data_IF_212860842365
#
_entry.id   IF_212860842365
#
_cell.length_a   1.000
_cell.length_b   1.000
_cell.length_c   1.000
_cell.angle_alpha   90.00
_cell.angle_beta   90.00
_cell.angle_gamma   90.00
#
_symmetry.space_group_name_H-M   'P 1'
#
loop_
_entity.id
_entity.type
_entity.pdbx_description
1 polymer ?
#
# COMPACT_ATOMS: atom_id res chain seq x y z
N UNK A 1 7.76 -73.19 36.60
CA UNK A 1 8.87 -72.48 37.56
C UNK A 1 8.72 -70.89 37.85
N UNK A 2 7.50 -70.84 38.05
CA UNK A 2 7.74 -70.00 39.73
C UNK A 2 8.96 -69.21 39.89
N UNK A 3 8.74 -68.24 40.58
CA UNK A 3 9.59 -67.06 41.38
C UNK A 3 9.80 -65.66 40.53
N UNK A 4 8.84 -64.74 41.32
CA UNK A 4 8.79 -63.58 42.01
C UNK A 4 10.17 -62.84 41.64
N UNK A 5 9.43 -61.67 42.09
CA UNK A 5 10.83 -60.21 42.40
C UNK A 5 9.90 -59.66 41.38
N UNK A 6 10.30 -58.07 42.25
CA UNK A 6 9.42 -57.50 43.37
C UNK A 6 8.99 -55.78 42.84
N UNK A 7 7.77 -55.51 43.52
CA UNK A 7 7.52 -54.36 43.70
C UNK A 7 8.92 -53.36 43.93
N UNK A 8 8.79 -52.25 43.21
CA UNK A 8 9.70 -51.12 43.72
C UNK A 8 9.30 -49.58 43.12
N UNK A 9 7.81 -49.33 44.08
CA UNK A 9 7.29 -47.92 43.99
C UNK A 9 8.49 -46.95 44.63
N UNK A 10 8.50 -45.44 43.06
CA UNK A 10 8.66 -44.71 43.61
C UNK A 10 8.60 -43.84 42.32
N UNK A 11 7.38 -42.38 42.46
CA UNK A 11 7.32 -41.31 42.92
C UNK A 11 8.01 -40.20 42.00
N UNK A 12 7.31 -40.05 41.20
CA UNK A 12 7.79 -38.57 40.74
C UNK A 12 6.33 -37.62 40.44
N UNK A 13 5.95 -37.17 41.09
CA UNK A 13 4.78 -35.96 40.93
C UNK A 13 5.85 -34.84 39.96
N UNK A 14 5.63 -34.74 38.80
CA UNK A 14 6.12 -33.54 37.89
C UNK A 14 4.83 -32.92 37.84
N UNK A 15 4.43 -31.87 39.08
CA UNK A 15 3.53 -30.72 38.87
C UNK A 15 4.43 -30.05 38.05
N UNK A 16 3.34 -30.13 36.50
CA UNK A 16 4.32 -28.98 36.18
C UNK A 16 3.05 -27.98 35.84
N UNK A 17 3.67 -26.73 36.80
CA UNK A 17 2.29 -25.82 36.46
C UNK A 17 1.71 -24.99 35.20
N UNK A 18 0.46 -25.54 35.24
CA UNK A 18 -0.11 -25.01 33.88
C UNK A 18 -0.38 -23.56 34.12
N UNK A 19 0.64 -22.63 33.51
CA UNK A 19 0.48 -21.36 33.64
C UNK A 19 -0.98 -21.13 32.98
N UNK A 20 -2.05 -19.81 33.26
CA UNK A 20 -3.39 -19.53 33.45
C UNK A 20 -3.20 -18.86 32.02
N UNK A 21 -3.09 -19.16 31.32
CA UNK A 21 -3.35 -18.13 29.86
C UNK A 21 -4.53 -17.39 30.02
N UNK A 22 -4.62 -15.84 30.37
CA UNK A 22 -4.92 -14.96 29.92
C UNK A 22 -4.77 -14.35 28.91
N UNK A 23 -4.82 -14.75 27.63
CA UNK A 23 -4.61 -14.17 26.40
C UNK A 23 -5.64 -13.28 25.63
N UNK A 24 -5.62 -12.03 26.51
CA UNK A 24 -6.34 -10.85 26.15
C UNK A 24 -6.93 -10.95 24.95
N UNK A 25 -8.27 -10.86 24.55
CA UNK A 25 -9.37 -10.21 23.41
C UNK A 25 -8.40 -9.09 23.11
N UNK A 26 -8.52 -9.27 21.42
CA UNK A 26 -8.83 -7.83 20.57
C UNK A 26 -9.82 -8.10 19.79
N UNK A 27 -10.67 -7.27 19.67
CA UNK A 27 -11.56 -7.49 17.77
C UNK A 27 -10.74 -6.48 16.88
N UNK A 28 -10.36 -6.91 16.38
CA UNK A 28 -9.28 -6.54 14.63
C UNK A 28 -9.32 -7.58 13.59
N UNK A 29 -10.53 -8.40 13.60
CA UNK A 29 -9.87 -8.71 12.33
C UNK A 29 -9.70 -7.95 10.80
N UNK A 30 -8.97 -7.44 10.13
CA UNK A 30 -9.06 -6.91 8.97
C UNK A 30 -10.45 -7.43 8.37
N UNK A 31 -11.13 -6.39 7.58
CA UNK A 31 -12.58 -6.70 6.75
C UNK A 31 -11.67 -6.56 5.70
N UNK A 32 -11.27 -7.93 5.28
CA UNK A 32 -10.82 -8.25 3.32
C UNK A 32 -11.85 -8.00 2.55
N UNK A 33 -11.64 -6.88 2.15
CA UNK A 33 -12.62 -6.05 0.99
C UNK A 33 -12.96 -6.66 0.35
N UNK A 34 -14.20 -7.75 0.54
CA UNK A 34 -14.85 -8.81 -0.19
C UNK A 34 -15.91 -7.97 -1.52
N UNK A 35 -15.09 -7.65 -2.47
CA UNK A 35 -16.17 -7.36 -3.78
C UNK A 35 -15.59 -8.15 -4.78
N UNK A 36 -15.75 -9.43 -4.69
CA UNK A 36 -16.01 -10.65 -5.46
C UNK A 36 -16.61 -10.21 -6.80
N UNK A 37 -16.38 -9.40 -7.67
CA UNK A 37 -16.81 -9.16 -9.20
C UNK A 37 -16.45 -10.02 -10.13
N UNK A 38 -16.71 -10.67 -10.66
CA UNK A 38 -16.45 -11.74 -11.67
C UNK A 38 -16.55 -11.05 -12.65
N UNK A 39 -15.87 -10.43 -13.02
CA UNK A 39 -15.26 -9.86 -14.74
C UNK A 39 -13.61 -10.25 -15.08
N UNK A 40 -12.84 -10.89 -15.85
CA UNK A 40 -11.45 -10.93 -15.87
C UNK A 40 -10.85 -9.81 -14.99
N UNK A 41 -9.91 -9.76 -14.38
CA UNK A 41 -9.06 -8.86 -13.79
C UNK A 41 -8.56 -7.97 -14.66
N UNK A 42 -9.41 -6.51 -14.44
CA UNK A 42 -9.09 -5.36 -15.37
C UNK A 42 -7.43 -5.15 -15.14
N UNK A 43 -6.51 -5.58 -16.32
CA UNK A 43 -5.37 -4.88 -15.60
C UNK A 43 -5.01 -3.67 -15.32
N UNK A 44 -4.29 -3.77 -13.83
CA UNK A 44 -4.06 -2.63 -13.05
C UNK A 44 -2.68 -1.90 -14.08
N UNK A 45 -3.28 -0.74 -14.29
CA UNK A 45 -2.28 -0.18 -14.95
C UNK A 45 -1.12 0.78 -13.95
N UNK A 46 0.08 0.49 -14.66
CA UNK A 46 1.32 1.36 -13.86
C UNK A 46 1.24 2.54 -13.77
N UNK A 47 1.90 3.22 -13.19
CA UNK A 47 2.50 5.02 -12.91
C UNK A 47 2.70 5.22 -13.54
N UNK A 48 3.51 4.60 -14.84
CA UNK A 48 3.85 5.60 -15.96
C UNK A 48 3.16 5.10 -16.81
N UNK A 49 2.58 4.59 -17.16
CA UNK A 49 1.15 4.16 -17.97
C UNK A 49 -0.60 5.23 -17.72
N UNK A 50 -0.46 4.99 -17.12
CA UNK A 50 -1.58 6.35 -16.08
C UNK A 50 -1.09 7.60 -16.61
N UNK A 51 0.82 8.22 -16.31
CA UNK A 51 1.12 9.42 -16.42
C UNK A 51 0.69 9.38 -17.87
N UNK A 52 1.57 8.60 -18.74
CA UNK A 52 0.97 8.96 -20.31
C UNK A 52 -0.40 9.20 -20.48
N UNK A 53 -1.01 8.36 -20.05
CA UNK A 53 -2.32 8.42 -20.24
C UNK A 53 -3.45 10.10 -19.84
N UNK A 54 -3.20 10.79 -19.13
CA UNK A 54 -3.94 11.55 -18.00
C UNK A 54 -3.11 12.77 -17.95
N UNK A 55 -1.26 12.90 -17.94
CA UNK A 55 -0.57 13.98 -17.38
C UNK A 55 0.58 14.14 -18.70
N UNK A 56 1.14 13.22 -19.98
CA UNK A 56 1.59 13.50 -20.61
C UNK A 56 1.14 14.91 -21.67
N UNK A 57 -0.08 14.93 -21.79
CA UNK A 57 -0.30 15.98 -22.63
C UNK A 57 0.04 17.13 -22.18
N UNK A 58 0.05 17.53 -21.09
CA UNK A 58 0.79 18.70 -20.47
C UNK A 58 1.55 19.09 -19.53
N UNK A 59 2.43 17.84 -19.16
CA UNK A 59 3.52 17.60 -18.57
C UNK A 59 4.65 16.40 -19.59
N UNK A 60 5.77 16.96 -19.71
CA UNK A 60 6.73 16.37 -20.23
C UNK A 60 7.59 15.73 -18.67
N UNK A 61 8.41 14.78 -19.72
CA UNK A 61 9.52 14.18 -18.82
C UNK A 61 10.10 13.81 -19.82
N UNK A 62 11.75 14.72 -19.81
CA UNK A 62 12.83 14.52 -20.53
C UNK A 62 12.07 15.31 -21.75
N UNK A 63 12.30 14.65 -23.19
CA UNK A 63 12.00 15.08 -24.25
C UNK A 63 10.71 15.01 -24.74
N UNK A 64 9.83 14.01 -23.63
CA UNK A 64 8.46 13.56 -23.99
C UNK A 64 7.13 14.05 -23.81
N UNK A 65 6.23 15.11 -23.97
CA UNK A 65 4.82 15.03 -23.87
C UNK A 65 4.29 16.73 -23.69
N UNK A 66 3.79 16.93 -23.19
CA UNK A 66 3.39 18.57 -23.16
C UNK A 66 4.33 19.58 -22.16
N UNK A 67 3.90 21.23 -22.62
CA UNK A 67 4.98 21.93 -22.42
C UNK A 67 4.03 22.89 -21.81
N UNK A 68 2.94 22.94 -21.20
CA UNK A 68 1.64 23.50 -20.99
C UNK A 68 1.97 23.62 -19.18
N UNK A 69 2.12 22.16 -18.62
CA UNK A 69 2.74 22.40 -17.32
C UNK A 69 4.30 22.12 -17.16
N UNK A 70 4.70 22.43 -16.45
CA UNK A 70 6.55 22.57 -15.47
C UNK A 70 6.84 20.59 -16.15
N UNK A 71 8.50 21.21 -16.48
CA UNK A 71 8.91 19.70 -16.70
C UNK A 71 8.78 18.82 -15.22
N UNK A 72 8.68 17.72 -15.93
CA UNK A 72 8.67 16.66 -14.31
C UNK A 72 9.91 16.05 -13.82
N UNK A 73 10.67 15.76 -14.98
CA UNK A 73 11.95 14.94 -15.02
C UNK A 73 12.74 14.65 -13.87
N UNK A 74 12.58 15.80 -12.63
CA UNK A 74 13.88 15.70 -11.41
C UNK A 74 12.24 16.02 -10.38
N UNK A 75 11.30 15.32 -10.55
CA UNK A 75 10.78 16.14 -9.40
C UNK A 75 10.63 15.71 -7.86
N UNK A 76 11.38 14.49 -7.93
CA UNK A 76 11.36 13.62 -6.59
C UNK A 76 12.70 14.39 -6.22
N UNK A 77 13.29 15.09 -6.80
CA UNK A 77 14.30 16.41 -6.22
C UNK A 77 13.78 17.01 -5.34
N UNK A 78 12.37 17.50 -5.46
CA UNK A 78 11.95 18.77 -4.68
C UNK A 78 10.58 18.33 -4.14
N UNK A 79 10.12 16.91 -4.37
CA UNK A 79 8.36 16.74 -3.81
C UNK A 79 8.55 14.71 -3.47
N UNK A 80 8.29 14.72 -2.31
CA UNK A 80 8.11 13.17 -2.18
C UNK A 80 6.77 12.64 -2.98
N UNK A 81 6.47 11.43 -2.79
CA UNK A 81 5.67 10.78 -3.18
C UNK A 81 3.99 11.33 -2.88
N UNK A 82 4.11 11.58 -1.08
CA UNK A 82 2.71 12.05 -0.70
C UNK A 82 2.67 12.67 -1.02
N UNK A 83 3.54 14.18 -1.09
CA UNK A 83 3.20 15.50 -1.55
C UNK A 83 2.62 15.39 -2.72
N UNK A 84 3.23 14.60 -3.87
CA UNK A 84 2.60 14.68 -5.13
C UNK A 84 1.40 14.04 -5.06
N UNK A 85 0.93 13.05 -4.39
CA UNK A 85 -0.34 12.43 -4.50
C UNK A 85 -1.34 12.84 -4.04
N UNK A 86 -0.78 14.84 -2.59
CA UNK A 86 -1.93 14.89 -2.41
C UNK A 86 -2.17 15.69 -3.44
N UNK A 87 -0.96 16.45 -4.23
CA UNK A 87 -0.84 17.71 -5.07
C UNK A 87 -2.30 17.49 -6.38
N UNK A 88 -1.73 16.16 -6.81
CA UNK A 88 -3.11 15.46 -7.93
C UNK A 88 -4.37 15.51 -7.05
N UNK A 89 -4.75 14.73 -5.93
CA UNK A 89 -6.04 15.07 -6.22
C UNK A 89 -6.26 16.45 -5.97
N UNK A 90 -6.32 17.18 -5.03
CA UNK A 90 -6.62 19.05 -5.27
C UNK A 90 -5.63 19.83 -5.36
N UNK A 91 -4.79 20.24 -6.77
CA UNK A 91 -3.96 21.22 -7.38
C UNK A 91 -4.40 22.53 -6.66
N UNK A 92 -5.34 22.93 -6.56
CA UNK A 92 -5.84 24.34 -6.46
C UNK A 92 -6.10 24.52 -4.50
N UNK A 93 -6.22 23.48 -3.94
CA UNK A 93 -6.27 24.12 -2.68
C UNK A 93 -4.45 24.46 -1.82
N UNK A 94 -3.75 23.57 -2.51
CA UNK A 94 -2.03 24.00 -2.75
C UNK A 94 -1.74 25.27 -3.26
N UNK A 95 -2.46 25.53 -4.59
CA UNK A 95 -2.22 26.92 -5.52
C UNK A 95 -3.19 26.98 -5.93
N UNK A 96 -3.98 27.98 -5.85
CA UNK A 96 -5.65 28.50 -5.91
C UNK A 96 -5.13 29.19 -7.84
N UNK A 97 -4.36 29.59 -8.10
CA UNK A 97 -4.05 29.99 -9.65
C UNK A 97 -3.67 28.74 -10.46
N UNK A 98 -3.63 27.66 -10.23
CA UNK A 98 -2.91 26.34 -11.46
C UNK A 98 -4.07 25.97 -12.08
N UNK A 99 -3.88 26.17 -13.21
CA UNK A 99 -4.68 25.17 -14.40
C UNK A 99 -4.75 24.20 -14.49
N UNK A 100 -3.76 23.23 -13.29
CA UNK A 100 -3.75 21.90 -13.28
C UNK A 100 -5.14 21.38 -12.48
N UNK A 101 -6.40 20.75 -13.38
CA UNK A 101 -7.20 19.95 -12.91
C UNK A 101 -6.86 19.30 -11.93
N UNK A 102 -8.30 18.89 -10.66
CA UNK A 102 -8.16 17.98 -9.93
C UNK A 102 -8.53 16.69 -10.43
N UNK A 103 -7.75 15.37 -9.66
CA UNK A 103 -7.94 14.33 -9.90
C UNK A 103 -8.36 13.43 -8.62
N UNK A 104 -9.17 13.75 -8.28
CA UNK A 104 -9.69 13.28 -6.96
C UNK A 104 -10.70 11.87 -7.21
N UNK A 105 -11.42 12.63 -8.68
CA UNK A 105 -12.40 11.31 -9.13
C UNK A 105 -11.85 9.60 -9.44
N UNK A 106 -10.07 9.71 -9.63
CA UNK A 106 -9.61 8.54 -9.67
C UNK A 106 -9.47 7.43 -8.49
N UNK A 107 -9.55 6.43 -8.74
CA UNK A 107 -9.11 5.20 -7.91
C UNK A 107 -7.90 6.19 -7.19
N UNK A 108 -8.08 5.56 -5.86
CA UNK A 108 -6.88 6.26 -4.54
C UNK A 108 -5.49 5.59 -5.19
N UNK A 109 -5.79 3.91 -5.97
CA UNK A 109 -4.50 3.24 -6.19
C UNK A 109 -3.65 3.74 -7.36
N UNK A 110 -4.61 4.30 -8.14
CA UNK A 110 -4.30 5.16 -9.60
C UNK A 110 -3.56 6.11 -9.01
N UNK A 111 -3.83 6.99 -8.22
CA UNK A 111 -3.09 8.35 -7.64
C UNK A 111 -1.91 8.22 -7.01
N UNK A 112 -2.50 7.02 -6.32
CA UNK A 112 -0.84 6.83 -5.85
C UNK A 112 0.05 5.73 -6.62
N UNK A 113 -0.44 4.71 -7.72
CA UNK A 113 0.38 4.56 -8.70
C UNK A 113 1.42 5.50 -9.30
N UNK A 114 0.75 6.80 -10.05
CA UNK A 114 1.20 7.95 -10.34
C UNK A 114 2.57 8.70 -9.44
N UNK A 115 1.95 8.84 -8.32
CA UNK A 115 2.60 9.31 -7.07
C UNK A 115 4.08 8.55 -7.13
N UNK A 116 4.00 7.57 -7.14
CA UNK A 116 4.97 6.17 -6.42
C UNK A 116 6.08 6.85 -8.10
N UNK A 117 5.67 6.65 -9.51
CA UNK A 117 6.23 6.67 -10.72
C UNK A 117 7.09 7.89 -10.64
N UNK A 118 6.29 9.37 -10.19
CA UNK A 118 6.92 10.46 -9.90
C UNK A 118 8.11 10.80 -9.16
N UNK A 119 7.92 9.78 -7.47
CA UNK A 119 8.70 10.17 -6.77
C UNK A 119 9.71 9.38 -7.02
N UNK A 120 10.10 8.32 -8.10
CA UNK A 120 11.41 7.46 -8.70
C UNK A 120 12.14 8.31 -9.65
N UNK A 121 11.35 10.25 -10.37
CA UNK A 121 12.30 10.60 -10.96
C UNK A 121 13.21 11.50 -10.00
N UNK A 122 14.54 11.79 -10.52
CA UNK A 122 15.46 12.18 -9.54
C UNK A 122 16.34 13.10 -10.82
#
# INVERSE_FOLDING_TARGET
MRRTHALILLAALFALTATTACTKNDANRPVEKSSEQTAAPAQKLTGEQLFKSKCAQCHKIKDQGGVVGPDLTAIASRKDAASLQDFIKDPKKQNPSTAMPSFADLPADDIKAIADYLGSLK
#
